data_IF_747509420665
#
_entry.id   IF_747509420665
#
_cell.length_a   1.000
_cell.length_b   1.000
_cell.length_c   1.000
_cell.angle_alpha   90.00
_cell.angle_beta   90.00
_cell.angle_gamma   90.00
#
_symmetry.space_group_name_H-M   'P 1'
#
loop_
_entity.id
_entity.type
_entity.pdbx_description
1 polymer ?
#
# COMPACT_ATOMS: atom_id res chain seq x y z
N UNK A 1 38.38 49.29 -38.19
CA UNK A 1 37.32 49.20 -39.47
C UNK A 1 37.33 47.79 -38.91
N UNK A 2 37.38 47.34 -39.93
CA UNK A 2 37.22 45.46 -39.75
C UNK A 2 37.03 44.82 -38.33
N UNK A 3 38.10 44.79 -37.72
CA UNK A 3 38.38 44.58 -36.65
C UNK A 3 37.21 44.50 -34.91
N UNK A 4 36.60 45.95 -35.13
CA UNK A 4 35.74 46.82 -34.56
C UNK A 4 34.12 46.07 -34.88
N UNK A 5 34.24 45.98 -36.51
CA UNK A 5 32.99 45.64 -37.03
C UNK A 5 32.52 44.26 -36.69
N UNK A 6 33.84 43.22 -36.36
CA UNK A 6 33.51 42.08 -35.98
C UNK A 6 33.52 41.76 -34.84
N UNK A 7 34.07 42.77 -33.71
CA UNK A 7 33.73 42.35 -32.24
C UNK A 7 32.28 43.41 -32.45
N UNK A 8 31.91 43.99 -32.70
CA UNK A 8 30.78 44.44 -32.76
C UNK A 8 29.37 43.88 -33.53
N UNK A 9 29.77 42.69 -34.29
CA UNK A 9 28.93 41.78 -34.69
C UNK A 9 29.06 40.36 -33.24
N UNK A 10 29.94 40.14 -33.03
CA UNK A 10 30.00 39.58 -31.80
C UNK A 10 29.21 39.61 -30.62
N UNK A 11 29.11 40.65 -30.42
CA UNK A 11 28.28 41.51 -29.08
C UNK A 11 26.81 41.87 -29.36
N UNK A 12 26.24 41.99 -30.98
CA UNK A 12 25.01 41.74 -31.24
C UNK A 12 24.55 40.24 -31.60
N UNK A 13 25.14 39.13 -31.96
CA UNK A 13 25.06 38.05 -31.92
C UNK A 13 25.19 37.63 -30.80
N UNK A 14 25.89 37.81 -29.33
CA UNK A 14 25.42 37.26 -27.99
C UNK A 14 24.64 37.99 -27.35
N UNK A 15 24.32 39.70 -28.11
CA UNK A 15 23.12 39.75 -27.22
C UNK A 15 21.92 38.86 -27.35
N UNK A 16 21.56 38.74 -29.21
CA UNK A 16 20.41 38.41 -30.10
C UNK A 16 20.50 37.17 -29.25
N UNK A 17 21.52 36.19 -29.17
CA UNK A 17 21.46 34.54 -28.59
C UNK A 17 20.74 34.60 -26.90
N UNK A 18 21.02 35.96 -26.40
CA UNK A 18 20.65 35.88 -24.91
C UNK A 18 19.38 36.17 -24.78
N UNK A 19 19.04 36.89 -25.84
CA UNK A 19 17.64 37.33 -26.19
C UNK A 19 16.28 36.40 -26.50
N UNK A 20 17.18 35.61 -26.89
CA UNK A 20 16.08 34.47 -27.53
C UNK A 20 16.48 33.64 -26.59
N UNK A 21 17.24 32.86 -25.54
CA UNK A 21 17.64 32.15 -25.12
C UNK A 21 16.27 32.63 -23.38
N UNK A 22 16.34 34.30 -23.59
CA UNK A 22 15.50 34.61 -22.58
C UNK A 22 13.92 34.44 -23.07
N UNK A 23 13.63 34.51 -24.43
CA UNK A 23 12.56 34.37 -24.56
C UNK A 23 11.38 33.13 -24.80
N UNK A 24 12.43 31.79 -25.25
CA UNK A 24 12.47 30.45 -25.06
C UNK A 24 12.20 30.31 -23.73
N UNK A 25 12.59 30.84 -22.36
CA UNK A 25 13.29 30.22 -20.70
C UNK A 25 11.37 31.07 -20.60
N UNK A 26 10.63 32.05 -21.18
CA UNK A 26 9.38 33.02 -20.49
C UNK A 26 8.80 32.06 -21.90
N UNK A 27 8.29 31.76 -22.77
CA UNK A 27 7.69 30.91 -23.61
C UNK A 27 7.23 29.51 -23.34
N UNK A 28 8.65 28.70 -22.51
CA UNK A 28 8.66 27.08 -21.91
C UNK A 28 7.23 27.40 -20.80
N UNK A 29 7.11 28.26 -20.11
CA UNK A 29 6.34 28.55 -19.09
C UNK A 29 4.90 28.74 -19.58
N UNK A 30 4.51 28.68 -20.93
CA UNK A 30 2.84 28.52 -21.23
C UNK A 30 3.30 27.27 -22.10
N UNK A 31 4.51 26.95 -22.66
CA UNK A 31 4.21 25.57 -23.79
C UNK A 31 3.29 24.64 -22.79
N UNK A 32 2.14 24.02 -23.41
CA UNK A 32 1.42 22.79 -22.77
C UNK A 32 2.36 21.92 -22.33
N UNK A 33 2.22 21.03 -21.12
CA UNK A 33 2.91 20.23 -20.92
C UNK A 33 2.15 18.93 -20.98
N UNK A 34 3.55 17.42 -21.27
CA UNK A 34 2.58 16.62 -21.35
C UNK A 34 2.42 16.16 -20.21
N UNK A 35 0.92 15.03 -19.81
CA UNK A 35 0.80 14.49 -18.84
C UNK A 35 0.61 13.07 -19.29
N UNK A 36 0.58 11.86 -18.38
CA UNK A 36 0.34 10.54 -18.22
C UNK A 36 -0.27 10.26 -16.75
N UNK A 37 -1.88 10.35 -16.95
CA UNK A 37 -2.34 9.40 -15.53
C UNK A 37 -3.56 8.74 -16.43
N UNK A 38 -3.64 7.82 -15.27
CA UNK A 38 -4.63 6.77 -15.38
C UNK A 38 -4.72 5.93 -17.05
N UNK A 39 -3.83 5.55 -17.26
CA UNK A 39 -3.57 5.45 -18.66
C UNK A 39 -3.73 6.10 -19.71
N UNK A 40 -3.69 6.97 -19.67
CA UNK A 40 -4.29 8.40 -20.47
C UNK A 40 -3.44 9.27 -20.49
N UNK A 41 -2.52 10.11 -21.95
CA UNK A 41 -1.82 11.18 -22.67
C UNK A 41 -2.97 11.90 -22.87
N UNK A 42 -2.22 13.60 -22.38
CA UNK A 42 -3.19 14.45 -22.75
C UNK A 42 -1.91 15.31 -22.43
N UNK A 43 -2.56 16.62 -23.42
CA UNK A 43 -1.49 18.20 -22.97
C UNK A 43 -2.29 19.08 -22.49
N UNK A 44 -1.46 19.85 -21.17
CA UNK A 44 -2.38 20.85 -20.15
C UNK A 44 -1.45 21.89 -20.21
N UNK A 45 -2.32 23.36 -19.91
CA UNK A 45 -1.59 24.39 -19.65
C UNK A 45 -0.63 24.51 -18.39
N UNK A 46 1.30 24.56 -18.38
CA UNK A 46 1.43 24.48 -16.91
C UNK A 46 0.62 24.93 -15.36
N UNK A 47 -0.17 26.03 -15.88
CA UNK A 47 -0.72 25.94 -14.46
C UNK A 47 -1.82 25.30 -13.75
N UNK A 48 -2.46 24.44 -15.12
CA UNK A 48 -3.22 23.82 -14.64
C UNK A 48 -2.49 22.32 -14.01
N UNK A 49 -1.71 21.65 -14.50
CA UNK A 49 -0.89 20.57 -13.89
C UNK A 49 -0.52 20.91 -12.52
N UNK A 50 0.17 22.47 -12.27
CA UNK A 50 0.63 22.49 -11.29
C UNK A 50 -0.42 22.75 -9.51
N UNK A 51 -1.96 23.69 -10.41
CA UNK A 51 -3.08 23.53 -9.66
C UNK A 51 -3.53 22.11 -9.09
N UNK A 52 -3.41 21.21 -10.26
CA UNK A 52 -3.82 19.87 -9.96
C UNK A 52 -2.84 19.20 -8.80
N UNK A 53 -1.65 19.37 -9.35
CA UNK A 53 -0.67 18.75 -8.38
C UNK A 53 -0.59 19.08 -7.02
N UNK A 54 -1.29 20.38 -7.08
CA UNK A 54 -1.04 21.25 -5.55
C UNK A 54 -2.77 20.74 -4.73
N UNK A 55 -3.38 20.66 -5.66
CA UNK A 55 -4.77 20.15 -4.88
C UNK A 55 -4.42 18.14 -4.26
N UNK A 56 -3.81 17.34 -5.34
CA UNK A 56 -3.36 16.54 -4.48
C UNK A 56 -2.28 16.35 -4.30
N UNK A 57 -1.66 17.26 -3.90
CA UNK A 57 -0.61 17.10 -2.72
C UNK A 57 -1.22 16.79 -1.03
N UNK A 58 -2.70 18.09 -0.81
CA UNK A 58 -3.37 18.28 0.33
C UNK A 58 -3.69 16.72 0.49
N UNK A 59 -4.49 16.19 -0.70
CA UNK A 59 -5.18 14.76 -0.51
C UNK A 59 -4.04 14.02 0.07
N UNK A 60 -2.93 13.67 -0.33
CA UNK A 60 -1.95 13.27 -0.36
C UNK A 60 -1.32 12.77 1.33
N UNK A 61 -1.40 14.42 1.65
CA UNK A 61 -1.18 14.53 3.13
C UNK A 61 -2.35 14.13 4.65
N UNK A 62 -3.29 13.39 3.65
CA UNK A 62 -4.34 12.63 4.62
C UNK A 62 -5.41 13.65 4.90
N UNK A 63 -5.02 15.47 4.85
CA UNK A 63 -6.31 16.50 5.04
C UNK A 63 -7.27 16.49 4.23
N UNK A 64 -8.04 15.63 4.01
CA UNK A 64 -9.10 14.93 3.28
C UNK A 64 -10.23 16.10 3.23
N UNK A 65 -10.72 17.12 4.36
CA UNK A 65 -11.24 18.06 4.58
C UNK A 65 -10.83 19.32 3.21
N UNK A 66 -9.52 19.99 3.76
CA UNK A 66 -8.77 20.85 2.72
C UNK A 66 -8.66 20.19 1.31
N UNK A 67 -8.73 18.92 1.43
CA UNK A 67 -8.52 18.30 -0.36
C UNK A 67 -9.76 18.46 -1.18
N UNK A 68 -10.97 17.97 -0.44
CA UNK A 68 -12.16 18.27 -1.02
C UNK A 68 -12.45 19.42 -1.38
N UNK A 69 -11.96 20.84 -0.26
CA UNK A 69 -11.85 21.95 -0.58
C UNK A 69 -11.23 22.56 -2.45
N UNK A 70 -9.59 21.91 -2.01
CA UNK A 70 -8.55 22.36 -2.96
C UNK A 70 -8.96 21.44 -4.70
N UNK A 71 -9.67 20.35 -4.11
CA UNK A 71 -10.19 19.80 -5.75
C UNK A 71 -11.26 20.49 -6.48
N UNK A 72 -12.28 20.46 -5.54
CA UNK A 72 -13.82 21.04 -5.94
C UNK A 72 -13.06 22.48 -6.38
N UNK A 73 -12.52 23.36 -5.74
CA UNK A 73 -12.27 24.82 -6.00
C UNK A 73 -11.11 24.38 -7.55
N UNK A 74 -10.33 23.85 -7.98
CA UNK A 74 -9.80 23.06 -9.07
C UNK A 74 -10.22 23.15 -10.29
N UNK A 75 -11.59 22.00 -10.55
CA UNK A 75 -12.69 21.98 -10.71
C UNK A 75 -13.52 22.51 -11.21
N UNK A 76 -13.61 23.90 -10.16
CA UNK A 76 -14.75 25.11 -10.45
C UNK A 76 -13.76 25.89 -11.74
N UNK A 77 -12.02 26.28 -11.20
CA UNK A 77 -11.32 26.93 -11.94
C UNK A 77 -10.88 26.68 -13.76
N UNK A 78 -11.17 25.15 -13.42
CA UNK A 78 -11.07 24.24 -14.84
C UNK A 78 -11.53 23.20 -14.84
N UNK A 79 -13.10 24.08 -15.74
CA UNK A 79 -14.51 23.37 -16.12
C UNK A 79 -14.31 22.26 -17.04
N UNK A 80 -13.19 22.49 -18.29
CA UNK A 80 -13.18 21.80 -19.36
C UNK A 80 -11.68 20.66 -18.95
N UNK A 81 -11.47 20.26 -17.81
CA UNK A 81 -10.43 20.25 -17.66
C UNK A 81 -9.92 18.41 -17.98
N UNK A 82 -9.26 17.85 -18.85
CA UNK A 82 -8.88 16.64 -18.77
C UNK A 82 -8.66 15.22 -17.57
N UNK A 83 -8.16 16.05 -16.46
CA UNK A 83 -8.39 15.63 -14.73
C UNK A 83 -9.51 14.83 -14.85
N UNK A 84 -10.83 15.41 -15.00
CA UNK A 84 -12.17 15.34 -14.40
C UNK A 84 -12.26 14.28 -14.15
N UNK A 85 -12.06 13.20 -14.68
CA UNK A 85 -12.40 12.17 -14.33
C UNK A 85 -11.60 11.39 -12.96
N UNK A 86 -10.19 11.40 -13.30
CA UNK A 86 -9.30 11.45 -11.75
C UNK A 86 -9.91 12.50 -10.88
N UNK A 87 -9.80 13.68 -10.86
CA UNK A 87 -10.38 14.52 -9.92
C UNK A 87 -11.72 13.99 -9.14
N UNK A 88 -12.81 13.93 -9.55
CA UNK A 88 -13.98 13.42 -9.42
C UNK A 88 -14.15 12.48 -8.34
N UNK A 89 -12.98 11.71 -8.93
CA UNK A 89 -12.88 9.84 -8.68
C UNK A 89 -12.07 10.51 -7.00
N UNK A 90 -11.08 11.35 -7.07
CA UNK A 90 -10.33 11.84 -5.66
C UNK A 90 -11.22 12.29 -4.84
N UNK A 91 -11.81 13.64 -4.96
CA UNK A 91 -12.87 14.23 -4.70
C UNK A 91 -13.78 12.94 -4.05
N UNK A 92 -14.62 12.16 -4.94
CA UNK A 92 -15.21 11.03 -3.87
C UNK A 92 -14.19 10.31 -2.51
N UNK A 93 -13.39 10.13 -3.01
CA UNK A 93 -12.26 9.32 -2.13
C UNK A 93 -11.93 10.19 -0.75
N UNK A 94 -12.05 11.51 -1.09
CA UNK A 94 -11.63 12.61 0.08
C UNK A 94 -12.94 12.23 1.01
N UNK A 95 -14.32 12.69 0.38
CA UNK A 95 -15.70 12.66 0.63
C UNK A 95 -15.84 11.20 1.51
N UNK A 96 -15.34 10.51 0.92
CA UNK A 96 -15.61 8.96 1.92
C UNK A 96 -14.89 8.99 3.13
N UNK A 97 -13.59 9.20 2.90
CA UNK A 97 -12.89 9.32 4.37
C UNK A 97 -13.21 10.22 5.42
N UNK A 98 -14.25 11.43 4.93
CA UNK A 98 -14.51 12.01 6.05
C UNK A 98 -16.25 11.88 6.24
N UNK A 99 -16.73 10.59 5.67
CA UNK A 99 -18.19 10.16 6.08
C UNK A 99 -19.00 10.81 5.37
N UNK A 100 -18.47 11.66 4.18
CA UNK A 100 -20.02 12.12 3.14
C UNK A 100 -20.23 11.47 2.33
N UNK A 101 -20.61 10.04 2.71
CA UNK A 101 -21.17 9.52 1.30
C UNK A 101 -22.20 9.85 0.57
N UNK A 102 -22.95 10.49 0.52
CA UNK A 102 -23.66 10.74 -0.46
C UNK A 102 -23.55 11.48 -1.50
N UNK A 103 -22.65 12.44 -0.57
CA UNK A 103 -21.48 13.05 -1.53
C UNK A 103 -20.68 12.70 -2.83
N UNK A 104 -20.06 11.40 -1.92
CA UNK A 104 -19.17 10.32 -2.13
C UNK A 104 -19.46 9.48 -3.19
N UNK A 105 -20.58 9.56 -3.30
CA UNK A 105 -21.88 8.53 -4.04
C UNK A 105 -22.17 9.47 -5.20
N UNK A 106 -22.24 10.84 -5.07
CA UNK A 106 -22.98 11.52 -6.45
C UNK A 106 -21.18 11.60 -7.00
N UNK A 107 -20.17 12.26 -6.50
CA UNK A 107 -18.56 12.21 -7.35
C UNK A 107 -18.44 11.16 -8.24
N UNK A 108 -18.60 9.96 -7.65
CA UNK A 108 -18.42 8.75 -8.26
C UNK A 108 -19.15 8.46 -9.45
N UNK A 109 -20.48 8.70 -9.33
CA UNK A 109 -21.35 8.63 -10.37
C UNK A 109 -21.13 9.66 -11.64
N UNK A 110 -20.63 10.72 -10.92
CA UNK A 110 -20.54 11.89 -11.93
C UNK A 110 -18.91 11.04 -12.75
N UNK A 111 -18.03 10.54 -12.15
CA UNK A 111 -17.02 9.59 -13.24
C UNK A 111 -17.50 8.67 -14.24
N UNK A 112 -18.42 7.85 -13.63
CA UNK A 112 -19.11 7.03 -14.53
C UNK A 112 -20.20 7.61 -15.75
N UNK A 113 -20.62 9.04 -15.18
CA UNK A 113 -21.47 9.46 -16.25
C UNK A 113 -20.95 10.42 -17.81
N UNK A 114 -19.45 10.93 -16.96
CA UNK A 114 -18.41 11.75 -17.86
C UNK A 114 -17.54 10.84 -18.52
N UNK A 115 -16.88 9.71 -18.03
CA UNK A 115 -16.43 8.64 -19.03
C UNK A 115 -16.13 7.12 -18.51
N UNK A 116 -17.21 6.29 -19.03
CA UNK A 116 -17.62 4.90 -18.81
C UNK A 116 -16.58 4.19 -18.99
N UNK A 117 -15.67 4.38 -20.27
CA UNK A 117 -14.83 3.60 -20.33
C UNK A 117 -13.18 3.95 -19.87
N UNK A 118 -13.19 5.04 -18.62
CA UNK A 118 -12.31 5.15 -18.18
C UNK A 118 -11.55 4.19 -17.20
N UNK A 119 -10.55 3.84 -16.77
CA UNK A 119 -9.46 3.12 -16.40
C UNK A 119 -10.29 3.36 -14.69
N UNK A 120 -10.91 4.50 -14.64
CA UNK A 120 -11.27 4.59 -12.65
C UNK A 120 -13.37 4.02 -12.65
N UNK A 121 -13.37 3.87 -14.24
CA UNK A 121 -15.33 3.64 -13.64
C UNK A 121 -15.77 2.54 -13.37
N UNK A 122 -15.47 1.50 -13.04
CA UNK A 122 -15.21 -0.04 -12.50
C UNK A 122 -15.08 0.43 -11.17
N UNK A 123 -13.68 0.90 -10.72
CA UNK A 123 -13.19 1.50 -9.34
C UNK A 123 -14.03 2.41 -8.83
N UNK A 124 -15.08 3.16 -9.39
CA UNK A 124 -16.11 4.55 -9.41
C UNK A 124 -17.23 3.55 -8.47
N UNK A 125 -18.15 2.57 -9.29
CA UNK A 125 -18.78 2.02 -8.90
C UNK A 125 -18.75 0.94 -7.94
N UNK A 126 -17.35 0.26 -7.78
CA UNK A 126 -17.16 -0.47 -5.90
C UNK A 126 -17.18 0.79 -4.97
N UNK A 127 -16.22 2.01 -5.41
CA UNK A 127 -16.17 2.83 -4.58
C UNK A 127 -17.85 3.75 -4.05
N UNK A 128 -18.81 3.47 -5.04
CA UNK A 128 -20.19 3.72 -4.43
C UNK A 128 -21.01 2.82 -3.66
N UNK A 129 -20.80 1.35 -4.13
CA UNK A 129 -20.65 0.16 -3.33
C UNK A 129 -20.92 0.29 -1.82
N UNK A 130 -19.26 0.47 -1.90
CA UNK A 130 -18.87 0.59 -0.47
C UNK A 130 -19.44 1.69 0.31
N UNK A 131 -20.07 3.18 -0.15
CA UNK A 131 -20.35 3.84 0.58
C UNK A 131 -21.82 3.73 0.85
N UNK A 132 -22.87 2.98 0.61
CA UNK A 132 -23.36 2.24 0.46
C UNK A 132 -23.67 1.59 1.76
N UNK A 133 -22.43 0.63 1.58
CA UNK A 133 -22.66 -0.55 3.14
C UNK A 133 -22.66 0.35 4.07
N UNK A 134 -21.43 1.24 4.53
CA UNK A 134 -21.11 2.23 5.18
C UNK A 134 -22.68 2.74 5.72
N UNK A 135 -23.24 3.45 4.91
CA UNK A 135 -24.57 3.94 5.11
C UNK A 135 -25.44 2.79 5.30
N UNK A 136 -25.45 1.78 5.59
CA UNK A 136 -26.49 0.24 5.84
C UNK A 136 -27.50 -0.03 4.73
N UNK A 137 -27.52 0.68 3.89
CA UNK A 137 -27.80 0.40 2.57
C UNK A 137 -27.30 -1.00 1.39
N UNK A 138 -27.74 -1.77 2.31
CA UNK A 138 -27.54 -3.45 1.77
C UNK A 138 -27.99 -3.14 0.13
N UNK A 139 -29.52 -2.77 0.10
CA UNK A 139 -30.04 -2.79 -0.98
C UNK A 139 -29.74 -2.69 -2.65
N UNK A 140 -29.29 -1.30 -2.15
CA UNK A 140 -28.78 -0.36 -2.92
C UNK A 140 -27.35 -1.18 -3.23
N UNK A 141 -26.41 -1.31 -2.20
CA UNK A 141 -24.93 -1.91 -2.11
C UNK A 141 -24.90 -3.28 -3.60
N UNK A 142 -25.95 -4.07 -3.43
CA UNK A 142 -26.48 -5.33 -4.22
C UNK A 142 -26.44 -4.97 -5.60
N UNK A 143 -27.71 -4.11 -5.56
CA UNK A 143 -27.96 -3.38 -7.08
C UNK A 143 -26.45 -2.80 -7.87
N UNK A 144 -25.82 -1.69 -7.05
CA UNK A 144 -24.81 -1.05 -7.84
C UNK A 144 -23.46 -2.15 -8.06
N UNK A 145 -23.32 -3.20 -7.01
CA UNK A 145 -22.41 -4.54 -7.43
C UNK A 145 -22.97 -5.04 -8.64
N UNK A 146 -24.05 -5.47 -8.83
CA UNK A 146 -24.75 -5.89 -9.84
C UNK A 146 -24.53 -5.47 -11.42
N UNK A 147 -25.01 -4.07 -11.13
CA UNK A 147 -24.47 -3.49 -12.34
C UNK A 147 -22.99 -3.12 -12.61
N UNK A 148 -21.69 -2.69 -11.57
CA UNK A 148 -21.14 -3.34 -12.05
C UNK A 148 -20.12 -4.62 -13.18
N UNK A 149 -20.60 -5.76 -12.38
CA UNK A 149 -20.29 -6.35 -12.73
C UNK A 149 -20.95 -7.13 -14.53
N UNK A 150 -21.97 -6.35 -14.33
CA UNK A 150 -22.85 -6.54 -16.19
C UNK A 150 -22.34 -5.72 -16.88
N UNK A 151 -21.82 -4.02 -16.17
CA UNK A 151 -20.96 -3.28 -17.16
C UNK A 151 -19.24 -3.40 -17.37
N UNK A 152 -18.87 -4.48 -16.38
CA UNK A 152 -17.57 -4.31 -16.51
C UNK A 152 -17.43 -5.94 -15.75
N UNK A 153 -17.86 -6.98 -16.59
CA UNK A 153 -17.31 -8.06 -16.61
C UNK A 153 -15.92 -8.62 -16.38
N UNK A 154 -14.92 -8.14 -16.67
CA UNK A 154 -13.69 -8.46 -16.16
C UNK A 154 -13.18 -8.11 -14.86
N UNK A 155 -14.26 -6.94 -13.98
CA UNK A 155 -13.69 -6.55 -13.23
C UNK A 155 -13.41 -7.40 -11.78
N UNK A 156 -12.54 -8.10 -11.35
CA UNK A 156 -11.91 -8.79 -10.30
C UNK A 156 -12.45 -8.21 -9.00
N UNK A 157 -12.59 -7.11 -8.80
CA UNK A 157 -12.60 -6.30 -7.40
C UNK A 157 -13.41 -6.47 -6.49
N UNK A 158 -14.80 -7.09 -7.04
CA UNK A 158 -15.97 -7.02 -6.13
C UNK A 158 -15.89 -8.42 -5.29
N UNK A 159 -15.07 -9.00 -5.77
CA UNK A 159 -16.31 -10.83 -5.13
C UNK A 159 -16.58 -10.88 -4.05
N UNK A 160 -15.53 -10.50 -2.92
CA UNK A 160 -16.13 -10.85 -1.68
C UNK A 160 -17.63 -10.05 -1.06
N UNK A 161 -17.67 -8.63 -1.57
CA UNK A 161 -18.73 -7.80 -1.23
C UNK A 161 -19.85 -8.38 -1.98
N UNK A 162 -19.71 -8.86 -2.89
CA UNK A 162 -20.58 -9.34 -3.93
C UNK A 162 -21.32 -10.69 -3.26
N UNK A 163 -20.57 -11.64 -3.09
CA UNK A 163 -20.89 -12.54 -1.98
C UNK A 163 -21.70 -12.40 -0.92
N UNK A 164 -21.09 -11.84 0.20
CA UNK A 164 -21.50 -10.99 1.26
C UNK A 164 -23.02 -10.57 1.32
N UNK A 165 -23.38 -9.76 0.00
CA UNK A 165 -24.57 -8.89 -0.38
C UNK A 165 -25.80 -9.84 -1.04
N UNK A 166 -25.19 -11.08 -1.57
CA UNK A 166 -26.04 -11.92 -2.77
C UNK A 166 -25.85 -11.95 -3.63
N UNK A 167 -25.40 -10.80 -4.52
CA UNK A 167 -25.32 -9.87 -5.38
C UNK A 167 -25.19 -11.27 -6.53
N UNK A 168 -23.88 -11.70 -6.82
CA UNK A 168 -24.06 -12.87 -7.49
C UNK A 168 -23.01 -13.68 -7.05
N UNK A 169 -22.84 -15.34 -7.13
CA UNK A 169 -22.19 -15.83 -7.20
C UNK A 169 -20.96 -16.11 -8.38
N UNK A 170 -19.63 -15.12 -8.30
CA UNK A 170 -18.61 -15.49 -9.08
C UNK A 170 -18.20 -16.86 -8.79
N UNK A 171 -19.27 -17.73 -9.91
CA UNK A 171 -18.56 -19.22 -9.22
C UNK A 171 -17.09 -19.23 -10.27
N UNK A 172 -15.87 -19.39 -9.41
CA UNK A 172 -14.78 -19.20 -9.70
C UNK A 172 -14.29 -21.05 -9.57
N UNK A 173 -13.53 -21.30 -10.66
CA UNK A 173 -12.70 -22.28 -10.01
C UNK A 173 -11.21 -21.79 -9.18
N UNK A 174 -11.94 -21.93 -8.13
CA UNK A 174 -10.50 -21.73 -7.08
C UNK A 174 -9.56 -22.98 -7.11
N UNK A 175 -10.16 -23.88 -6.99
CA UNK A 175 -8.89 -25.17 -7.65
C UNK A 175 -7.93 -24.69 -8.85
N UNK A 176 -8.67 -24.13 -10.08
CA UNK A 176 -7.58 -23.66 -11.00
C UNK A 176 -6.46 -22.57 -10.63
N UNK A 177 -7.11 -21.64 -9.30
CA UNK A 177 -6.12 -20.42 -9.06
C UNK A 177 -5.23 -21.11 -7.98
N UNK A 178 -5.44 -21.95 -6.90
CA UNK A 178 -4.87 -22.48 -5.77
C UNK A 178 -4.21 -23.85 -5.55
N UNK A 179 -5.24 -24.67 -6.39
CA UNK A 179 -5.01 -26.03 -6.66
C UNK A 179 -3.45 -26.55 -6.59
N UNK A 180 -2.27 -25.76 -7.08
CA UNK A 180 -0.77 -25.48 -6.86
C UNK A 180 -0.34 -25.55 -5.43
N UNK A 181 -1.06 -24.96 -4.51
CA UNK A 181 -0.95 -25.16 -2.85
C UNK A 181 -1.38 -26.74 -2.37
N UNK A 182 -2.61 -27.03 -3.42
CA UNK A 182 -2.60 -28.53 -2.73
C UNK A 182 -2.08 -29.33 -2.93
N UNK A 183 -0.93 -29.20 -4.36
CA UNK A 183 0.07 -30.34 -4.70
C UNK A 183 1.28 -29.98 -3.95
N UNK A 184 1.61 -28.72 -2.98
CA UNK A 184 2.82 -28.56 -2.55
C UNK A 184 2.58 -28.82 -0.47
N UNK A 185 1.21 -28.46 0.31
CA UNK A 185 0.83 -28.84 1.00
C UNK A 185 0.03 -29.95 1.74
N UNK A 186 -0.07 -30.21 0.66
CA UNK A 186 -1.51 -31.18 1.17
C UNK A 186 -2.82 -30.72 0.91
N UNK A 187 -4.07 -31.89 0.92
CA UNK A 187 -5.51 -31.11 1.00
C UNK A 187 -5.83 -30.19 2.47
N UNK A 188 -5.33 -30.96 2.95
CA UNK A 188 -5.24 -30.32 4.65
C UNK A 188 -4.79 -29.47 4.97
N UNK A 189 -3.49 -29.34 4.76
CA UNK A 189 -2.50 -27.89 4.52
C UNK A 189 -3.28 -26.86 3.93
N UNK A 190 -3.51 -27.49 2.36
CA UNK A 190 -3.87 -26.34 1.63
C UNK A 190 -5.16 -25.67 2.53
N UNK A 191 -5.90 -26.53 2.82
CA UNK A 191 -7.43 -26.22 3.28
C UNK A 191 -7.37 -25.27 4.71
N UNK A 192 -6.28 -25.75 5.37
CA UNK A 192 -5.66 -24.62 6.47
C UNK A 192 -6.05 -22.78 6.18
N UNK A 193 -4.48 -23.42 5.95
CA UNK A 193 -4.50 -21.94 5.10
C UNK A 193 -5.79 -21.47 4.20
N UNK A 194 -6.51 -21.85 3.38
CA UNK A 194 -7.30 -20.70 2.78
C UNK A 194 -8.56 -20.88 4.11
N UNK A 195 -8.90 -21.25 5.11
CA UNK A 195 -9.58 -20.67 6.15
C UNK A 195 -8.85 -20.15 7.01
N UNK A 196 -7.70 -19.78 6.72
CA UNK A 196 -7.03 -19.08 7.93
C UNK A 196 -7.44 -17.95 8.05
N UNK A 197 -7.00 -17.14 9.23
CA UNK A 197 -6.42 -15.66 9.41
C UNK A 197 -5.45 -15.00 9.61
N UNK A 198 -4.54 -13.93 8.82
CA UNK A 198 -3.64 -13.36 8.68
C UNK A 198 -3.78 -12.41 9.12
N UNK A 199 -2.91 -11.59 10.42
CA UNK A 199 -3.07 -9.83 10.38
C UNK A 199 -1.67 -9.76 9.58
N UNK A 200 -1.93 -8.59 9.15
CA UNK A 200 -0.63 -7.80 8.79
C UNK A 200 -0.25 -6.72 8.68
N UNK A 201 0.72 -6.31 9.71
CA UNK A 201 1.13 -4.49 10.46
C UNK A 201 1.65 -3.92 9.52
N UNK A 202 1.82 -3.04 9.02
CA UNK A 202 2.64 -2.30 8.27
C UNK A 202 2.63 -2.87 6.75
N UNK A 203 2.43 -1.85 5.99
CA UNK A 203 2.16 -2.16 4.77
C UNK A 203 3.55 -1.78 3.91
N UNK A 204 4.51 -1.21 4.22
CA UNK A 204 5.72 -0.67 3.60
C UNK A 204 5.94 -1.70 2.50
N UNK A 205 7.43 -1.25 2.16
CA UNK A 205 8.13 -2.58 1.61
C UNK A 205 8.31 -3.95 1.82
N UNK A 206 8.20 -4.31 3.12
CA UNK A 206 8.13 -5.86 3.36
C UNK A 206 6.61 -6.23 3.44
N UNK A 207 5.66 -5.67 4.26
CA UNK A 207 4.09 -6.33 4.24
C UNK A 207 3.45 -6.11 3.24
N UNK A 208 3.38 -5.23 2.55
CA UNK A 208 2.71 -4.98 1.23
C UNK A 208 2.91 -6.80 0.27
N UNK A 209 4.14 -7.10 0.53
CA UNK A 209 4.53 -8.30 -0.66
C UNK A 209 3.89 -9.20 0.08
N UNK A 210 3.96 -9.35 1.86
CA UNK A 210 3.53 -10.42 2.69
C UNK A 210 2.24 -10.39 2.24
N UNK A 211 1.20 -9.35 2.26
CA UNK A 211 -0.01 -9.56 1.96
C UNK A 211 -0.11 -10.01 0.75
N UNK A 212 0.47 -9.72 -0.30
CA UNK A 212 0.16 -9.98 -1.63
C UNK A 212 1.13 -11.47 -1.93
N UNK A 213 1.60 -11.93 -1.11
CA UNK A 213 1.98 -13.72 -0.75
C UNK A 213 0.65 -14.50 -0.37
N UNK A 214 0.27 -13.95 0.56
CA UNK A 214 -0.79 -14.50 1.57
C UNK A 214 -2.24 -14.69 0.66
N UNK A 215 -2.53 -13.60 -0.09
CA UNK A 215 -3.50 -13.52 -1.07
C UNK A 215 -2.92 -14.63 -2.03
N UNK A 216 -2.17 -14.43 -2.72
CA UNK A 216 -1.90 -15.39 -3.77
C UNK A 216 -2.04 -16.98 -3.63
N UNK A 217 -1.97 -17.14 -2.09
CA UNK A 217 -1.80 -18.22 -1.13
C UNK A 217 -3.21 -18.58 -0.90
N UNK A 218 -4.19 -18.23 -1.25
CA UNK A 218 -5.78 -18.59 -1.33
C UNK A 218 -5.89 -18.25 0.15
N UNK A 219 -5.05 -17.54 0.91
CA UNK A 219 -5.54 -17.42 2.10
C UNK A 219 -7.34 -16.20 2.44
N UNK A 220 -8.04 -17.13 3.49
CA UNK A 220 -9.11 -16.69 3.22
C UNK A 220 -9.76 -15.38 4.08
N UNK A 221 -9.20 -14.89 5.48
CA UNK A 221 -9.30 -13.60 5.52
C UNK A 221 -7.73 -13.09 5.76
N UNK A 222 -7.67 -11.95 5.68
CA UNK A 222 -6.46 -10.64 6.13
C UNK A 222 -7.06 -9.91 6.90
N UNK A 223 -6.70 -9.42 8.06
CA UNK A 223 -6.13 -7.95 8.38
C UNK A 223 -5.23 -6.83 8.16
N UNK A 224 -5.35 -5.53 7.36
CA UNK A 224 -4.19 -4.96 7.30
C UNK A 224 -4.24 -3.83 8.42
N UNK A 225 -3.05 -3.43 8.49
CA UNK A 225 -3.14 -2.74 9.52
C UNK A 225 -2.11 -1.55 8.98
N UNK A 226 -2.02 -0.36 8.45
CA UNK A 226 -1.27 0.84 8.44
C UNK A 226 -2.07 1.72 8.42
N UNK A 227 -1.59 3.22 8.67
CA UNK A 227 -2.43 4.43 8.53
C UNK A 227 -1.71 5.52 7.31
N UNK A 228 -0.69 5.02 6.71
CA UNK A 228 -0.41 6.03 5.64
C UNK A 228 -0.82 5.86 4.20
N UNK A 229 -0.61 6.82 3.69
CA UNK A 229 -0.76 6.62 1.75
C UNK A 229 0.31 6.27 1.20
N UNK A 230 -0.02 5.92 -0.13
CA UNK A 230 0.35 5.45 -1.13
C UNK A 230 1.21 7.14 -1.46
N UNK A 231 2.43 6.89 -1.91
CA UNK A 231 3.45 8.21 -2.00
C UNK A 231 4.36 7.29 -3.77
N UNK A 232 4.88 8.64 -4.49
CA UNK A 232 6.08 8.25 -5.36
C UNK A 232 6.92 7.93 -4.89
N UNK A 233 7.63 7.98 -3.64
CA UNK A 233 8.22 7.68 -3.24
C UNK A 233 8.57 6.15 -2.65
N UNK A 234 7.27 5.39 -2.80
CA UNK A 234 7.33 3.86 -2.52
C UNK A 234 7.20 3.20 -3.74
N UNK A 235 7.58 3.71 -5.07
CA UNK A 235 7.34 3.08 -6.14
C UNK A 235 8.46 1.91 -6.41
N UNK A 236 9.43 2.38 -5.61
CA UNK A 236 10.86 1.09 -5.93
C UNK A 236 10.83 0.50 -5.30
N UNK A 237 9.41 0.00 -4.45
CA UNK A 237 9.50 -1.16 -3.57
C UNK A 237 8.04 -1.69 -2.79
N UNK A 238 7.09 -0.98 -2.82
CA UNK A 238 5.68 -1.42 -2.21
C UNK A 238 4.73 -1.89 -3.71
N UNK A 239 4.63 -3.33 -3.42
CA UNK A 239 3.23 -4.06 -4.43
C UNK A 239 2.12 -3.11 -5.14
N UNK A 240 1.67 -2.22 -4.02
CA UNK A 240 0.01 -1.40 -4.14
C UNK A 240 0.76 0.17 -4.90
N UNK A 241 1.93 0.41 -4.74
CA UNK A 241 2.33 1.70 -4.96
C UNK A 241 2.23 1.78 -7.03
N UNK A 242 1.38 2.15 -7.52
CA UNK A 242 1.02 2.34 -8.82
C UNK A 242 0.85 4.10 -9.02
N UNK A 243 0.70 4.88 -10.48
CA UNK A 243 0.24 5.64 -10.34
C UNK A 243 -0.98 6.06 -10.60
N UNK A 244 -1.70 4.55 -10.21
CA UNK A 244 -2.92 4.59 -10.24
C UNK A 244 -3.98 5.09 -8.23
N UNK A 245 -3.00 4.63 -7.51
CA UNK A 245 -2.93 4.43 -6.29
C UNK A 245 -2.05 5.52 -5.76
N UNK A 246 -1.48 6.59 -6.02
CA UNK A 246 -1.32 7.57 -5.18
C UNK A 246 -1.87 7.88 -4.53
N UNK A 247 -2.07 8.77 -3.68
CA UNK A 247 -2.55 9.41 -2.49
C UNK A 247 -3.44 8.30 -2.02
N UNK A 248 -4.12 7.25 -2.69
CA UNK A 248 -4.77 6.32 -1.73
C UNK A 248 -4.55 5.79 -0.40
N UNK A 249 -4.97 5.72 0.46
CA UNK A 249 -4.65 4.83 2.04
C UNK A 249 -4.00 3.22 1.46
N UNK A 250 -2.86 3.14 1.95
CA UNK A 250 -2.24 1.85 1.60
C UNK A 250 -3.23 0.77 2.39
N UNK A 251 -3.50 0.76 3.05
CA UNK A 251 -4.80 -0.46 3.08
C UNK A 251 -5.59 -0.58 2.01
N UNK A 252 -6.04 0.28 2.19
CA UNK A 252 -7.30 0.15 1.02
C UNK A 252 -6.79 -0.02 -0.59
N UNK A 253 -5.39 0.40 -0.83
CA UNK A 253 -4.78 0.34 -2.03
C UNK A 253 -4.74 -1.55 -2.10
N UNK A 254 -4.04 -2.05 -1.15
CA UNK A 254 -3.88 -3.24 -0.98
C UNK A 254 -5.23 -3.89 -0.72
N UNK A 255 -6.19 -3.59 -0.18
CA UNK A 255 -7.25 -4.61 -0.13
C UNK A 255 -7.97 -4.42 -1.65
N UNK A 256 -7.85 -3.90 -2.04
CA UNK A 256 -8.42 -3.64 -3.54
C UNK A 256 -7.75 -4.35 -4.79
N UNK A 257 -6.08 -4.13 -4.69
CA UNK A 257 -5.33 -5.39 -5.22
C UNK A 257 -5.74 -6.88 -4.81
N UNK A 258 -6.14 -7.45 -3.57
CA UNK A 258 -6.19 -8.71 -3.15
C UNK A 258 -7.22 -9.19 -3.99
N UNK A 259 -8.60 -8.05 -4.18
CA UNK A 259 -9.47 -8.74 -4.58
C UNK A 259 -9.72 -8.51 -5.94
N UNK A 260 -8.44 -8.53 -6.73
CA UNK A 260 -8.38 -9.17 -8.33
C UNK A 260 -7.74 -10.41 -7.69
N UNK A 261 -7.19 -10.80 -7.17
CA UNK A 261 -5.89 -12.03 -6.45
C UNK A 261 -6.89 -12.61 -6.21
N UNK A 262 -7.78 -12.72 -4.51
CA UNK A 262 -8.33 -13.64 -4.28
C UNK A 262 -9.51 -13.07 -4.07
N UNK A 263 -10.75 -12.70 -4.92
CA UNK A 263 -11.82 -12.14 -4.57
C UNK A 263 -12.86 -12.91 -3.36
N UNK A 264 -12.47 -14.24 -2.86
CA UNK A 264 -13.20 -14.28 -1.91
C UNK A 264 -12.25 -14.83 -0.47
N UNK A 265 -11.15 -13.66 -0.52
CA UNK A 265 -10.15 -13.59 0.59
C UNK A 265 -10.89 -12.11 1.51
N UNK A 266 -11.43 -12.72 2.45
CA UNK A 266 -12.65 -10.87 3.19
C UNK A 266 -10.88 -10.19 3.45
N UNK A 267 -10.77 -9.05 3.11
CA UNK A 267 -9.96 -8.37 3.77
C UNK A 267 -10.60 -6.99 4.98
N UNK A 268 -9.86 -7.26 6.19
CA UNK A 268 -10.55 -6.23 7.03
C UNK A 268 -9.36 -5.30 6.66
N UNK A 269 -9.81 -3.67 6.87
CA UNK A 269 -8.45 -2.62 6.63
C UNK A 269 -8.64 -1.61 8.08
N UNK A 270 -7.75 -1.19 8.70
CA UNK A 270 -7.36 -0.57 9.77
C UNK A 270 -6.53 0.44 9.76
N UNK A 271 -6.69 1.34 9.87
CA UNK A 271 -6.25 2.68 9.87
C UNK A 271 -5.28 3.46 11.23
N UNK A 272 -4.60 2.90 11.87
CA UNK A 272 -4.42 3.30 12.79
C UNK A 272 -3.17 2.70 12.93
N UNK A 273 -2.20 3.15 13.64
CA UNK A 273 -1.03 2.60 14.51
C UNK A 273 -1.01 1.90 15.18
N UNK A 274 -0.01 0.70 15.56
CA UNK A 274 -0.36 -0.51 16.78
C UNK A 274 0.54 0.48 18.07
N UNK A 275 0.01 0.61 19.07
CA UNK A 275 0.49 0.98 20.39
C UNK A 275 0.27 0.00 21.27
N UNK A 276 0.82 -0.04 23.03
CA UNK A 276 0.41 -0.97 23.88
C UNK A 276 -0.89 -0.60 24.23
N UNK A 277 -1.29 0.54 24.16
CA UNK A 277 -2.71 0.93 24.58
C UNK A 277 -3.88 0.43 23.60
N UNK A 278 -3.86 0.56 22.11
CA UNK A 278 -4.83 0.13 21.26
C UNK A 278 -4.70 -1.19 21.22
N UNK A 279 -4.16 -1.81 21.06
CA UNK A 279 -3.43 -3.11 20.67
C UNK A 279 -4.80 -4.20 20.94
N UNK A 280 -5.32 -4.16 22.24
CA UNK A 280 -6.28 -5.30 22.70
C UNK A 280 -7.82 -4.58 21.99
N UNK A 281 -7.76 -3.84 21.28
CA UNK A 281 -9.05 -3.12 20.80
C UNK A 281 -8.98 -3.48 19.72
N UNK A 282 -7.59 -2.91 18.86
CA UNK A 282 -7.94 -3.70 17.08
C UNK A 282 -7.33 -4.90 16.90
N UNK A 283 -6.24 -5.67 17.57
CA UNK A 283 -6.25 -7.04 17.05
C UNK A 283 -7.60 -7.66 17.03
N UNK A 284 -7.40 -8.63 15.74
CA UNK A 284 -9.35 -9.52 16.41
C UNK A 284 -8.57 -10.81 17.41
N UNK A 285 -8.86 -11.45 18.03
CA UNK A 285 -8.74 -12.85 18.95
C UNK A 285 -8.64 -13.71 18.16
N UNK A 286 -9.20 -14.32 17.03
CA UNK A 286 -9.33 -14.80 16.10
C UNK A 286 -8.39 -15.11 15.53
N UNK A 287 -7.26 -14.05 14.93
CA UNK A 287 -6.51 -14.29 14.56
C UNK A 287 -5.47 -15.64 14.76
N UNK A 288 -4.85 -16.62 13.75
CA UNK A 288 -4.22 -17.31 13.57
C UNK A 288 -2.94 -16.87 13.64
N UNK A 289 -2.58 -16.15 12.73
CA UNK A 289 -0.95 -15.73 12.51
C UNK A 289 -1.13 -13.89 12.33
N UNK A 290 0.48 -13.87 12.34
CA UNK A 290 0.45 -12.08 13.10
C UNK A 290 1.86 -12.12 12.37
N UNK A 291 2.03 -11.37 10.93
CA UNK A 291 3.36 -10.65 10.73
C UNK A 291 3.59 -9.07 11.13
N UNK A 292 4.32 -9.05 11.81
CA UNK A 292 5.19 -7.35 11.92
C UNK A 292 5.80 -7.00 10.78
N UNK A 293 5.57 -6.00 10.13
CA UNK A 293 6.73 -5.22 9.66
C UNK A 293 6.47 -4.03 10.02
N UNK A 294 6.14 -3.66 11.05
CA UNK A 294 6.21 -2.12 11.54
C UNK A 294 7.97 -1.55 11.18
N UNK A 295 8.49 -0.42 11.66
CA UNK A 295 9.45 -0.43 11.79
C UNK A 295 9.40 0.49 13.59
N UNK A 296 8.71 0.56 14.09
CA UNK A 296 8.76 1.13 15.78
C UNK A 296 8.91 -0.18 16.42
N UNK A 297 9.95 0.39 17.22
CA UNK A 297 10.24 -0.88 18.34
C UNK A 297 9.26 -1.22 19.50
N UNK A 298 8.48 -0.18 20.05
CA UNK A 298 7.44 -0.25 20.61
C UNK A 298 6.32 -1.24 20.34
N UNK A 299 6.03 -1.24 18.68
CA UNK A 299 4.59 -1.97 18.70
C UNK A 299 5.81 -3.14 18.54
N UNK A 300 6.91 -3.61 18.36
CA UNK A 300 6.94 -5.17 17.95
C UNK A 300 7.31 -6.04 19.22
N UNK A 301 7.18 -4.80 20.10
CA UNK A 301 7.04 -5.46 21.62
C UNK A 301 5.91 -5.97 21.88
N UNK A 302 5.12 -4.52 22.01
CA UNK A 302 3.11 -5.19 22.18
C UNK A 302 2.76 -6.13 21.43
N UNK A 303 2.99 -6.46 19.69
CA UNK A 303 3.05 -7.03 19.20
C UNK A 303 3.44 -8.95 19.26
N UNK A 304 4.69 -8.93 19.88
CA UNK A 304 4.92 -9.95 20.45
C UNK A 304 4.54 -10.56 21.55
N UNK A 305 4.14 -9.57 22.83
CA UNK A 305 3.74 -9.99 23.76
C UNK A 305 2.14 -10.21 23.90
N UNK A 306 1.56 -9.72 23.04
CA UNK A 306 0.06 -9.94 22.54
C UNK A 306 -0.02 -11.19 22.13
N UNK A 307 0.70 -11.35 20.87
CA UNK A 307 0.63 -12.65 20.19
C UNK A 307 0.99 -13.90 21.27
N UNK A 308 1.92 -14.07 22.54
CA UNK A 308 2.09 -14.93 23.60
C UNK A 308 0.93 -14.79 24.32
N UNK A 309 0.19 -14.12 24.31
CA UNK A 309 -0.70 -13.93 25.25
C UNK A 309 -1.74 -14.36 24.62
N UNK A 310 -2.07 -14.57 23.90
CA UNK A 310 -3.17 -15.08 22.31
C UNK A 310 -2.84 -16.48 21.89
N UNK A 311 -1.53 -16.93 21.74
CA UNK A 311 -0.79 -18.06 21.31
C UNK A 311 -0.99 -18.11 20.00
N UNK A 312 -1.36 -16.95 19.18
CA UNK A 312 -1.10 -16.91 17.47
C UNK A 312 0.39 -16.91 17.34
N UNK A 313 0.69 -17.81 16.08
CA UNK A 313 1.41 -17.68 15.21
C UNK A 313 2.19 -16.11 15.08
N UNK A 314 3.41 -15.98 15.34
CA UNK A 314 3.95 -14.45 15.32
C UNK A 314 5.72 -15.03 14.70
N UNK A 315 5.34 -13.61 13.72
CA UNK A 315 7.05 -13.43 12.93
C UNK A 315 7.05 -11.72 13.15
N UNK A 316 7.95 -11.01 13.83
CA UNK A 316 8.40 -10.35 13.23
C UNK A 316 9.85 -10.06 12.05
N UNK A 317 9.85 -8.78 11.73
CA UNK A 317 10.78 -8.48 10.88
C UNK A 317 11.89 -7.48 10.96
N UNK A 318 12.91 -7.66 10.71
CA UNK A 318 14.27 -6.97 10.93
C UNK A 318 13.99 -5.52 9.59
N UNK A 319 15.19 -5.03 9.43
CA UNK A 319 15.46 -3.84 8.92
C UNK A 319 15.83 -4.34 7.12
N UNK A 320 14.79 -4.36 6.29
CA UNK A 320 15.26 -4.56 5.15
C UNK A 320 15.85 -3.40 4.07
N UNK A 321 15.80 -2.11 4.30
CA UNK A 321 16.51 -1.07 4.02
C UNK A 321 17.59 -1.08 3.93
N UNK A 322 18.67 -0.15 3.21
CA UNK A 322 20.16 -0.16 3.35
C UNK A 322 21.20 -1.91 2.79
N UNK A 323 19.86 -2.73 2.24
CA UNK A 323 20.45 -3.82 1.91
C UNK A 323 20.20 -4.11 0.30
N UNK A 324 21.06 -5.33 -0.63
CA UNK A 324 20.99 -5.72 -2.00
C UNK A 324 20.90 -6.89 -2.06
N UNK A 325 21.38 -7.91 -1.22
CA UNK A 325 21.29 -9.39 -1.37
C UNK A 325 20.45 -10.28 -0.60
N UNK A 326 19.18 -10.42 -2.19
CA UNK A 326 18.11 -10.78 -1.39
C UNK A 326 18.17 -12.36 -0.97
N UNK A 327 19.25 -13.32 -1.38
CA UNK A 327 19.50 -14.53 -0.86
C UNK A 327 20.07 -14.80 0.25
N UNK A 328 20.63 -13.75 1.03
CA UNK A 328 20.92 -13.75 2.44
C UNK A 328 19.82 -13.56 3.47
N UNK A 329 18.75 -13.30 2.88
CA UNK A 329 17.43 -13.07 3.89
C UNK A 329 17.46 -14.79 4.49
N UNK A 330 17.30 -14.59 6.09
CA UNK A 330 17.12 -15.71 7.17
C UNK A 330 16.14 -16.04 7.92
N UNK A 331 15.78 -16.88 8.38
CA UNK A 331 14.36 -16.60 9.74
C UNK A 331 15.24 -17.25 10.72
N UNK A 332 14.76 -16.49 11.90
CA UNK A 332 15.34 -17.40 12.91
C UNK A 332 15.27 -16.62 14.47
N UNK A 333 15.05 -17.65 15.60
CA UNK A 333 14.40 -16.90 16.87
C UNK A 333 15.20 -15.78 16.94
N UNK A 334 14.51 -14.55 17.78
CA UNK A 334 14.74 -13.53 18.26
C UNK A 334 16.27 -13.15 19.30
N UNK A 335 16.47 -14.88 19.74
CA UNK A 335 17.45 -14.92 20.85
C UNK A 335 18.92 -14.70 19.89
N UNK A 336 18.74 -15.26 18.65
CA UNK A 336 20.30 -15.23 17.67
C UNK A 336 20.19 -14.75 16.67
N UNK A 337 19.19 -13.64 16.61
CA UNK A 337 19.78 -12.53 15.74
C UNK A 337 20.57 -11.93 15.84
N UNK A 338 21.20 -11.60 14.67
CA UNK A 338 22.78 -10.18 14.50
C UNK A 338 22.47 -9.66 13.89
N UNK A 339 23.46 -8.42 13.47
CA UNK A 339 23.04 -7.31 12.50
C UNK A 339 22.32 -6.44 11.91
N UNK A 340 20.83 -6.46 13.55
CA UNK A 340 19.93 -6.16 12.99
C UNK A 340 19.53 -5.07 14.20
N UNK A 341 19.93 -3.90 14.34
CA UNK A 341 19.98 -2.93 15.04
C UNK A 341 18.34 -2.89 15.84
N UNK A 342 17.51 -2.79 14.55
CA UNK A 342 15.81 -2.87 14.86
C UNK A 342 15.71 -4.02 16.09
N UNK A 343 15.79 -5.02 15.67
CA UNK A 343 15.80 -6.38 15.90
C UNK A 343 16.70 -6.16 17.39
N UNK A 344 17.91 -5.75 17.65
CA UNK A 344 18.34 -5.84 19.25
C UNK A 344 17.51 -4.83 19.76
N UNK A 345 16.96 -3.80 19.66
CA UNK A 345 16.42 -3.20 20.42
C UNK A 345 14.74 -3.84 20.76
N UNK A 346 14.30 -4.56 20.30
CA UNK A 346 13.01 -5.01 20.54
C UNK A 346 13.59 -6.30 21.26
N UNK A 347 14.67 -6.99 21.33
CA UNK A 347 14.88 -8.01 21.86
C UNK A 347 15.31 -7.52 23.44
N UNK A 348 16.37 -6.21 23.53
CA UNK A 348 16.56 -5.85 25.03
C UNK A 348 15.05 -5.68 25.50
N UNK A 349 14.19 -5.08 25.01
CA UNK A 349 12.91 -4.49 25.34
C UNK A 349 12.04 -5.62 25.99
N UNK A 350 11.80 -6.71 25.36
CA UNK A 350 11.17 -7.93 25.84
C UNK A 350 12.00 -8.60 26.89
N UNK A 351 12.99 -8.62 27.14
CA UNK A 351 14.17 -8.94 28.29
C UNK A 351 13.85 -8.03 29.34
N UNK A 352 13.79 -6.69 29.61
CA UNK A 352 13.87 -6.01 30.40
C UNK A 352 12.59 -5.93 30.54
N UNK A 353 11.11 -5.68 30.11
CA UNK A 353 9.86 -5.23 30.43
C UNK A 353 9.12 -6.76 30.28
N UNK A 354 9.48 -7.54 29.43
CA UNK A 354 8.10 -8.96 29.55
C UNK A 354 8.44 -9.76 29.83
N UNK A 355 10.06 -9.90 30.12
CA UNK A 355 10.73 -10.91 31.14
C UNK A 355 11.34 -12.10 30.36
N UNK A 356 11.01 -12.13 29.41
CA UNK A 356 11.75 -12.67 27.71
C UNK A 356 13.31 -13.50 28.48
N UNK A 357 13.69 -14.55 27.16
CA UNK A 357 14.57 -15.22 28.12
C UNK A 357 16.30 -15.23 27.54
N UNK A 358 16.84 -15.12 28.57
CA UNK A 358 18.38 -15.11 28.56
C UNK A 358 19.25 -16.38 28.67
N UNK A 359 20.47 -15.70 28.27
CA UNK A 359 21.82 -17.00 28.05
C UNK A 359 21.51 -17.79 27.70
N UNK A 360 21.19 -18.10 25.84
CA UNK A 360 21.18 -19.12 24.69
C UNK A 360 20.00 -19.57 24.67
N UNK A 361 18.64 -19.20 25.77
CA UNK A 361 17.85 -19.56 25.93
C UNK A 361 16.94 -19.16 24.58
N UNK A 362 16.02 -19.71 23.89
CA UNK A 362 14.80 -18.99 22.70
C UNK A 362 14.40 -18.52 23.26
N UNK A 363 13.61 -16.97 22.63
CA UNK A 363 13.03 -16.06 23.25
C UNK A 363 11.50 -16.31 22.38
N UNK A 364 11.15 -17.39 21.44
CA UNK A 364 10.14 -17.64 21.05
C UNK A 364 9.44 -17.09 20.23
N UNK A 365 9.95 -16.04 19.56
CA UNK A 365 9.77 -14.90 18.65
C UNK A 365 10.35 -14.79 17.35
N UNK A 366 10.02 -15.94 15.71
CA UNK A 366 10.74 -15.64 14.88
C UNK A 366 10.59 -14.26 14.12
N UNK A 367 11.95 -14.45 13.85
CA UNK A 367 12.52 -12.85 12.96
C UNK A 367 13.00 -13.19 11.37
N UNK A 368 12.33 -12.56 10.68
CA UNK A 368 13.01 -12.54 9.40
C UNK A 368 13.87 -11.39 8.87
N UNK A 369 15.09 -11.50 8.79
CA UNK A 369 16.46 -11.10 8.83
C UNK A 369 17.48 -11.06 7.48
N UNK A 370 18.50 -9.89 7.91
CA UNK A 370 19.49 -10.68 6.86
C UNK A 370 21.00 -10.17 8.14
N UNK A 371 22.07 -10.83 7.68
CA UNK A 371 23.09 -10.45 8.09
C UNK A 371 24.04 -9.84 7.42
N UNK A 372 22.99 -8.93 6.64
CA UNK A 372 24.17 -7.93 5.50
C UNK A 372 23.99 -7.09 6.11
N UNK A 373 25.38 -5.84 5.99
CA UNK A 373 25.30 -4.66 6.53
C UNK A 373 25.00 -3.64 6.37
N UNK A 374 23.85 -2.81 6.68
CA UNK A 374 23.29 -1.95 6.40
C UNK A 374 24.34 -0.58 5.97
N UNK A 375 24.18 -0.25 4.43
CA UNK A 375 24.75 0.48 3.97
C UNK A 375 23.89 2.06 4.09
N UNK A 376 24.53 2.78 4.21
CA UNK A 376 24.20 4.35 4.88
C UNK A 376 24.40 5.02 3.73
N UNK A 377 23.40 5.59 2.75
CA UNK A 377 23.38 6.58 1.88
C UNK A 377 24.55 7.06 1.51
N UNK A 378 25.43 6.77 0.49
CA UNK A 378 26.50 8.41 -0.09
C UNK A 378 26.05 9.27 0.16
N UNK A 379 27.12 10.30 0.99
CA UNK A 379 26.69 11.69 1.08
C UNK A 379 26.96 12.52 -0.24
N UNK A 380 25.83 12.72 -0.94
CA UNK A 380 25.86 13.90 -2.22
C UNK A 380 24.72 14.81 -1.42
N UNK A 381 24.99 15.56 -1.19
CA UNK A 381 24.87 17.34 -0.97
C UNK A 381 23.30 17.64 -0.72
N UNK A 382 23.02 18.00 0.52
CA UNK A 382 22.10 19.30 0.34
C UNK A 382 20.96 19.53 0.11
N UNK A 383 19.86 19.93 1.28
CA UNK A 383 18.56 20.60 1.94
C UNK A 383 17.76 19.69 1.72
N UNK A 384 16.53 19.18 2.50
CA UNK A 384 16.31 19.83 3.95
C UNK A 384 16.06 19.10 5.15
N UNK A 385 16.37 19.89 6.37
CA UNK A 385 16.44 19.26 7.59
C UNK A 385 14.60 19.36 7.91
N UNK A 386 14.50 17.90 7.75
CA UNK A 386 14.10 17.45 9.71
C UNK A 386 13.34 16.02 9.88
N UNK A 387 14.20 15.58 10.91
CA UNK A 387 13.18 14.24 11.69
C UNK A 387 14.44 12.98 11.36
N UNK A 388 15.57 12.63 11.50
CA UNK A 388 16.13 11.80 12.10
C UNK A 388 15.75 10.60 12.91
N UNK A 389 14.55 9.88 12.38
CA UNK A 389 14.09 8.84 12.60
C UNK A 389 14.83 7.50 11.98
N UNK A 390 14.89 6.49 12.56
CA UNK A 390 15.49 5.26 12.12
C UNK A 390 14.61 4.63 11.05
N UNK A 391 13.08 4.94 10.31
CA UNK A 391 12.60 4.95 9.52
C UNK A 391 13.24 4.83 7.97
N UNK A 392 12.70 4.15 7.26
CA UNK A 392 13.13 4.24 5.95
C UNK A 392 13.36 4.81 5.23
N UNK A 393 13.41 6.09 5.83
CA UNK A 393 13.41 7.63 4.78
C UNK A 393 14.88 7.88 4.47
N UNK A 394 15.58 7.38 5.68
CA UNK A 394 17.18 7.66 5.38
C UNK A 394 18.11 6.66 4.48
N UNK A 395 17.90 5.63 4.37
CA UNK A 395 18.19 4.30 3.81
C UNK A 395 17.69 3.90 2.27
N UNK A 396 18.50 3.78 1.20
CA UNK A 396 18.03 3.61 0.06
C UNK A 396 17.79 2.09 -0.06
N UNK A 397 16.67 1.81 -0.91
CA UNK A 397 15.83 0.30 -0.92
C UNK A 397 15.97 -0.10 -1.95
N UNK A 398 15.53 -1.41 -2.69
CA UNK A 398 15.52 -2.10 -3.62
C UNK A 398 14.04 -3.40 -3.15
N UNK A 399 13.66 -3.19 -4.20
CA UNK A 399 12.14 -3.85 -4.19
C UNK A 399 12.61 -5.54 -3.85
N UNK A 400 13.68 -6.08 -4.36
CA UNK A 400 14.43 -7.27 -4.43
C UNK A 400 14.69 -8.16 -2.95
N UNK A 401 15.10 -6.91 -2.37
CA UNK A 401 15.63 -7.14 -0.88
C UNK A 401 14.47 -7.45 -0.15
N UNK A 402 13.42 -6.11 0.02
CA UNK A 402 12.50 -5.68 0.56
C UNK A 402 11.37 -6.85 0.41
N UNK A 403 10.79 -7.17 -0.83
CA UNK A 403 10.00 -8.20 -1.17
C UNK A 403 10.24 -9.78 -0.71
N UNK A 404 11.63 -10.21 -1.09
CA UNK A 404 11.84 -11.13 -0.74
C UNK A 404 11.74 -11.01 1.21
N UNK A 405 12.31 -10.20 2.34
CA UNK A 405 11.36 -10.06 3.31
C UNK A 405 10.25 -10.26 3.50
N UNK A 406 9.60 -10.02 2.87
CA UNK A 406 7.71 -9.99 2.81
C UNK A 406 7.40 -11.67 2.61
N UNK A 407 7.72 -12.32 1.23
CA UNK A 407 7.91 -13.12 0.84
C UNK A 407 8.34 -14.47 1.81
N UNK A 408 9.37 -14.37 2.50
CA UNK A 408 10.02 -15.18 3.88
C UNK A 408 8.81 -15.23 5.32
N UNK A 409 8.37 -14.25 5.06
CA UNK A 409 7.49 -14.08 6.48
C UNK A 409 6.39 -14.60 5.96
N UNK A 410 6.15 -14.69 4.96
CA UNK A 410 4.50 -14.83 4.54
C UNK A 410 4.80 -17.15 4.18
N UNK A 411 5.74 -17.40 3.45
CA UNK A 411 6.23 -18.18 3.51
C UNK A 411 6.59 -19.19 4.99
N UNK A 412 6.97 -18.61 5.89
CA UNK A 412 7.21 -19.16 6.91
C UNK A 412 5.45 -19.37 7.97
N UNK A 413 4.86 -18.10 7.21
CA UNK A 413 3.50 -18.22 8.45
C UNK A 413 2.46 -19.84 7.76
N UNK A 414 2.44 -19.11 6.19
CA UNK A 414 1.78 -20.77 5.54
C UNK A 414 2.44 -22.25 5.93
N UNK A 415 3.96 -22.24 6.48
CA UNK A 415 4.34 -23.10 7.05
C UNK A 415 3.62 -24.01 8.13
N UNK A 416 3.49 -22.69 9.06
CA UNK A 416 2.86 -22.99 10.73
C UNK A 416 1.26 -23.24 10.53
N UNK A 417 0.60 -22.64 9.68
CA UNK A 417 -0.99 -22.79 9.56
C UNK A 417 -1.21 -24.05 8.61
N UNK A 418 0.05 -24.13 7.53
CA UNK A 418 -0.44 -25.62 7.06
C UNK A 418 -0.08 -26.94 8.43
N UNK A 419 0.74 -27.03 9.20
CA UNK A 419 1.41 -27.83 10.21
C UNK A 419 0.46 -27.69 11.32
N UNK A 420 -0.46 -26.65 11.73
CA UNK A 420 -1.04 -26.87 12.91
C UNK A 420 -2.00 -27.55 12.57
N UNK A 421 -3.01 -27.81 11.23
CA UNK A 421 -4.19 -28.61 11.08
C UNK A 421 -3.71 -30.37 11.44
N UNK A 422 -2.25 -30.87 10.67
CA UNK A 422 -2.27 -32.19 10.93
C UNK A 422 -1.73 -32.84 12.71
N UNK A 423 -1.74 -31.78 13.47
CA UNK A 423 -1.35 -32.01 14.94
C UNK A 423 -2.50 -32.52 15.64
N UNK A 424 -3.68 -31.30 14.70
CA UNK A 424 -4.99 -31.94 15.57
C UNK A 424 -5.72 -32.98 15.06
N UNK A 425 -5.40 -33.63 13.65
CA UNK A 425 -6.21 -34.77 13.16
C UNK A 425 -5.62 -35.87 13.76
N UNK A 426 -4.13 -35.97 14.57
CA UNK A 426 -3.31 -36.89 14.86
C UNK A 426 -3.66 -37.24 16.46
N UNK A 427 -4.61 -36.45 17.31
CA UNK A 427 -5.29 -36.50 18.36
C UNK A 427 -6.94 -36.16 18.58
N UNK A 428 -7.28 -37.08 17.56
CA UNK A 428 -8.55 -36.89 17.62
C UNK A 428 -8.76 -38.71 16.91
#
# INVERSE_FOLDING_TARGET
>A
MVAELQLASSDIQKRQTALVQTTEQRLSKFEPVKVQLDGREFVVDPNEKRDYDAAFDVFRSGDYSKAQKAIAEFMQRYPSTLYSPSAMFWLGNAQYSTRNYKEAIASFRAVIAQAANHLRAADALLSIANCQVEMKDTKSAKATLNELLKKYPRFRGCGNRCRTLGAVEINMDFERRFGGLVRLYGEHGAHAIYQAHVVVIGLGGVGSWSAESLARSGVGRLTLIDIDHVAESNINRQVMALDSSLGQAKVLAMRDRIAYINPNCVVTCIEEFVTPENIELIMPKDAQAVIDACDQVHAKVALAAWAKKFKCHFLTVGAAGGKRHAHLVDIEDLSKVTHDPLLAQCRYQLRKFHGAAREGKRIGVNCVFSREAVKSPDQVCDSVADDATLNCHGYGSVVSVTATFGICAAGWVLDKLANFASVQTNRA
#
